data_IF_802708774411
#
_entry.id   IF_802708774411
#
_cell.length_a   1.000
_cell.length_b   1.000
_cell.length_c   1.000
_cell.angle_alpha   90.00
_cell.angle_beta   90.00
_cell.angle_gamma   90.00
#
_symmetry.space_group_name_H-M   'P 1'
#
loop_
_entity.id
_entity.type
_entity.pdbx_description
1 polymer ?
#
# COMPACT_ATOMS: atom_id res chain seq x y z
N UNK A 1 -0.91 10.54 -4.86
CA UNK A 1 -2.12 10.39 -5.95
C UNK A 1 -1.50 9.85 -6.95
N UNK A 2 -1.47 8.09 -6.96
CA UNK A 2 -1.63 7.20 -7.88
C UNK A 2 -2.64 6.55 -8.60
N UNK A 3 -3.18 7.06 -9.63
CA UNK A 3 -4.51 6.62 -10.08
C UNK A 3 -4.49 5.14 -10.98
N UNK A 4 -5.06 4.25 -10.69
CA UNK A 4 -5.45 2.93 -11.32
C UNK A 4 -5.48 3.14 -12.98
N UNK A 5 -5.98 4.62 -12.81
CA UNK A 5 -6.68 4.93 -14.54
C UNK A 5 -5.46 5.15 -14.82
N UNK A 6 -4.56 5.97 -14.61
CA UNK A 6 -2.61 5.74 -14.92
C UNK A 6 -2.08 4.80 -15.49
N UNK A 7 -2.71 2.93 -15.60
CA UNK A 7 -1.93 2.16 -15.81
C UNK A 7 -3.16 1.69 -17.01
N UNK A 8 -2.37 1.28 -18.37
CA UNK A 8 -2.82 1.57 -19.14
C UNK A 8 -4.27 -0.12 -18.86
N UNK A 9 -4.98 -0.08 -19.74
CA UNK A 9 -6.14 -1.05 -19.07
C UNK A 9 -5.67 -2.55 -19.69
N UNK A 10 -4.64 -2.67 -20.66
CA UNK A 10 -4.21 -3.81 -21.10
C UNK A 10 -3.01 -4.29 -20.01
N UNK A 11 -2.57 -3.44 -19.41
CA UNK A 11 -1.44 -4.21 -18.64
C UNK A 11 -2.01 -4.62 -17.25
N UNK A 12 -2.90 -4.07 -16.90
CA UNK A 12 -3.80 -4.50 -15.76
C UNK A 12 -4.50 -5.70 -16.05
N UNK A 13 -5.05 -5.94 -16.86
CA UNK A 13 -5.35 -7.02 -17.48
C UNK A 13 -4.55 -8.36 -17.87
N UNK A 14 -3.37 -7.76 -18.28
CA UNK A 14 -2.25 -8.50 -18.35
C UNK A 14 -1.82 -9.36 -17.22
N UNK A 15 -1.40 -8.67 -16.61
CA UNK A 15 -1.41 -8.43 -14.92
C UNK A 15 -1.78 -9.39 -14.30
N UNK A 16 -3.38 -9.36 -14.41
CA UNK A 16 -3.78 -10.17 -13.48
C UNK A 16 -4.38 -11.29 -14.10
N UNK A 17 -4.14 -11.45 -15.63
CA UNK A 17 -4.27 -13.26 -15.83
C UNK A 17 -2.78 -14.35 -15.25
N UNK A 18 -1.50 -13.25 -16.21
CA UNK A 18 -0.23 -13.57 -15.28
C UNK A 18 -0.13 -14.34 -13.97
N UNK A 19 -0.54 -13.45 -13.13
CA UNK A 19 -0.56 -13.57 -11.36
C UNK A 19 -1.36 -14.27 -11.20
N UNK A 20 -2.47 -14.78 -11.79
CA UNK A 20 -3.69 -16.28 -11.60
C UNK A 20 -2.83 -17.29 -11.63
N UNK A 21 -2.20 -17.44 -12.98
CA UNK A 21 -1.21 -18.28 -13.43
C UNK A 21 -0.18 -18.79 -12.64
N UNK A 22 0.75 -17.83 -12.21
CA UNK A 22 1.86 -17.84 -11.77
C UNK A 22 1.32 -17.91 -10.40
N UNK A 23 0.17 -18.06 -9.59
CA UNK A 23 -0.11 -18.87 -8.27
C UNK A 23 -1.33 -19.74 -7.82
N UNK A 24 -2.20 -20.02 -9.15
CA UNK A 24 -2.61 -20.85 -8.90
C UNK A 24 -3.08 -21.88 -10.03
N UNK A 25 -2.22 -22.05 -10.82
CA UNK A 25 -2.39 -23.08 -11.78
C UNK A 25 -0.96 -23.85 -11.94
N UNK A 26 -0.56 -25.19 -11.23
CA UNK A 26 0.36 -26.20 -11.35
C UNK A 26 0.83 -26.59 -12.55
N UNK A 27 0.14 -26.46 -13.87
CA UNK A 27 0.44 -26.77 -15.13
C UNK A 27 0.85 -25.88 -16.14
N UNK A 28 1.40 -24.64 -15.57
CA UNK A 28 1.90 -23.58 -16.36
C UNK A 28 3.20 -23.04 -15.26
N UNK A 29 4.31 -23.23 -15.47
CA UNK A 29 5.35 -23.08 -15.14
C UNK A 29 5.32 -21.39 -15.20
N UNK A 30 5.98 -20.24 -13.93
CA UNK A 30 5.76 -19.28 -13.53
C UNK A 30 6.66 -18.44 -14.53
N UNK A 31 7.83 -19.00 -15.11
CA UNK A 31 8.23 -17.75 -16.29
C UNK A 31 7.57 -17.89 -17.44
N UNK A 32 6.87 -18.93 -18.17
CA UNK A 32 6.25 -18.91 -19.32
C UNK A 32 5.14 -17.71 -19.33
N UNK A 33 4.36 -18.01 -18.54
CA UNK A 33 3.27 -16.79 -18.12
C UNK A 33 3.75 -15.45 -17.95
N UNK A 34 5.09 -15.30 -17.48
CA UNK A 34 5.80 -13.94 -17.33
C UNK A 34 6.10 -13.35 -19.08
N UNK A 35 7.08 -14.80 -19.54
CA UNK A 35 7.20 -14.47 -21.18
C UNK A 35 6.17 -13.99 -21.52
N UNK A 36 5.24 -14.70 -22.04
CA UNK A 36 4.34 -14.46 -22.57
C UNK A 36 2.79 -13.03 -22.01
N UNK A 37 3.22 -12.82 -20.91
CA UNK A 37 2.63 -11.37 -20.81
C UNK A 37 3.92 -10.59 -21.33
N UNK A 38 4.66 -10.51 -20.84
CA UNK A 38 5.70 -9.09 -21.41
C UNK A 38 5.87 -9.30 -22.47
N UNK A 39 5.53 -9.97 -23.85
CA UNK A 39 5.35 -9.95 -24.84
C UNK A 39 3.85 -9.28 -25.32
N UNK A 40 2.89 -9.60 -25.08
CA UNK A 40 1.32 -9.19 -24.77
C UNK A 40 1.50 -7.74 -24.92
N UNK A 41 2.19 -7.50 -23.74
CA UNK A 41 2.44 -5.57 -23.34
C UNK A 41 3.05 -5.05 -23.81
N UNK A 42 3.99 -5.89 -24.63
CA UNK A 42 4.60 -5.03 -25.90
C UNK A 42 4.11 -5.12 -27.14
N UNK A 43 3.24 -5.88 -27.53
CA UNK A 43 2.53 -5.69 -28.82
C UNK A 43 1.06 -4.85 -28.65
N UNK A 44 0.64 -4.88 -26.96
CA UNK A 44 -0.76 -4.19 -27.20
C UNK A 44 -1.02 -3.17 -26.80
N UNK A 45 0.07 -3.02 -26.04
CA UNK A 45 0.06 -1.58 -24.72
C UNK A 45 0.83 -0.62 -24.97
N UNK A 46 1.46 0.19 -23.98
CA UNK A 46 2.26 1.83 -24.66
C UNK A 46 3.84 0.81 -24.73
N UNK A 47 4.87 1.44 -25.06
CA UNK A 47 5.78 1.57 -25.16
C UNK A 47 7.21 0.83 -23.67
N UNK A 48 6.47 1.49 -22.72
CA UNK A 48 7.21 0.95 -20.79
C UNK A 48 6.64 -0.20 -21.12
N UNK A 49 5.53 -0.41 -21.16
CA UNK A 49 4.18 -1.65 -20.50
C UNK A 49 5.18 -2.95 -20.75
N UNK A 50 6.13 -3.43 -21.68
CA UNK A 50 7.06 -4.47 -21.31
C UNK A 50 7.96 -4.55 -20.50
N UNK A 51 8.78 -3.61 -20.19
CA UNK A 51 9.67 -3.45 -19.03
C UNK A 51 8.81 -3.23 -17.73
N UNK A 52 7.47 -2.74 -17.79
CA UNK A 52 6.58 -2.71 -16.28
C UNK A 52 6.19 -3.78 -16.10
N UNK A 53 5.49 -4.44 -16.48
CA UNK A 53 4.90 -5.97 -16.74
C UNK A 53 6.00 -6.69 -16.12
N UNK A 54 6.99 -6.52 -17.03
CA UNK A 54 8.60 -7.97 -16.50
C UNK A 54 8.74 -7.33 -14.95
N UNK A 55 8.89 -5.69 -14.61
CA UNK A 55 9.55 -6.00 -12.98
C UNK A 55 8.15 -5.62 -12.20
N UNK A 56 7.20 -5.78 -12.34
CA UNK A 56 6.25 -6.27 -11.37
C UNK A 56 5.87 -7.93 -11.21
N UNK A 57 6.00 -8.43 -12.53
CA UNK A 57 5.90 -10.17 -12.07
C UNK A 57 7.01 -10.81 -11.59
N UNK A 58 8.78 -9.66 -12.00
CA UNK A 58 9.24 -10.23 -11.41
C UNK A 58 8.95 -10.26 -9.73
N UNK A 59 9.22 -9.04 -9.48
CA UNK A 59 9.02 -8.98 -8.01
C UNK A 59 7.67 -9.81 -7.56
N UNK A 60 6.93 -10.19 -8.02
CA UNK A 60 5.53 -10.90 -7.51
C UNK A 60 6.31 -12.14 -7.08
N UNK A 61 7.08 -12.74 -7.56
CA UNK A 61 7.72 -14.02 -8.70
C UNK A 61 8.66 -14.22 -7.30
N UNK A 62 9.78 -13.24 -6.76
CA UNK A 62 10.91 -13.30 -5.90
C UNK A 62 10.28 -12.98 -4.40
N UNK A 63 9.06 -12.16 -4.22
CA UNK A 63 8.61 -11.32 -2.96
C UNK A 63 8.39 -12.58 -2.04
N UNK A 64 8.00 -14.34 -2.91
CA UNK A 64 7.27 -14.77 -2.09
C UNK A 64 6.15 -14.47 -1.19
N UNK A 65 5.46 -12.90 -1.06
CA UNK A 65 4.61 -12.05 -0.74
C UNK A 65 2.89 -12.09 -0.72
N UNK A 66 2.27 -11.50 -0.34
CA UNK A 66 1.01 -11.07 0.17
C UNK A 66 0.04 -9.96 -0.59
N UNK A 67 -0.29 -10.12 -1.04
CA UNK A 67 -1.59 -8.77 -1.12
C UNK A 67 -2.49 -8.68 -0.58
N UNK A 68 -3.01 -7.97 0.42
CA UNK A 68 -4.03 -7.96 1.49
C UNK A 68 -4.55 -6.79 1.17
N UNK A 69 -6.19 -6.44 1.52
CA UNK A 69 -7.01 -5.53 1.40
C UNK A 69 -7.60 -5.53 2.78
N UNK A 70 -7.66 -3.26 3.27
CA UNK A 70 -8.14 -3.49 4.59
C UNK A 70 -9.62 -2.66 4.26
N UNK A 71 -10.29 -2.45 5.07
CA UNK A 71 -11.03 -1.51 5.34
C UNK A 71 -10.75 -0.22 5.08
N UNK A 72 -11.54 0.93 4.50
CA UNK A 72 -10.83 2.42 4.68
C UNK A 72 -11.37 2.94 5.30
N UNK A 73 -12.04 2.65 5.96
CA UNK A 73 -13.07 3.45 7.46
C UNK A 73 -11.99 2.94 8.86
N UNK A 74 -11.28 2.26 8.52
CA UNK A 74 -10.35 2.07 9.22
C UNK A 74 -8.86 2.92 9.49
N UNK A 75 -8.64 3.66 8.30
CA UNK A 75 -7.37 4.39 7.59
C UNK A 75 -7.27 5.25 9.20
N UNK A 76 -8.25 6.07 9.32
CA UNK A 76 -7.98 7.17 10.27
C UNK A 76 -7.35 6.34 12.00
N UNK A 77 -8.02 5.29 11.57
CA UNK A 77 -7.97 4.51 13.10
C UNK A 77 -6.23 4.21 13.49
N UNK A 78 -5.90 3.39 12.10
CA UNK A 78 -4.79 3.64 12.04
C UNK A 78 -3.37 4.77 11.88
N UNK A 79 -3.84 6.03 11.45
CA UNK A 79 -3.30 6.67 11.42
C UNK A 79 -2.71 7.62 12.53
N UNK A 80 -3.80 7.75 13.71
CA UNK A 80 -4.03 8.06 14.94
C UNK A 80 -3.04 7.09 15.85
N UNK A 81 -3.34 6.14 15.81
CA UNK A 81 -2.36 4.99 16.43
C UNK A 81 -0.87 5.38 16.17
N UNK A 82 -0.51 5.25 15.01
CA UNK A 82 1.52 5.94 14.56
C UNK A 82 1.22 7.30 15.06
N UNK A 83 0.28 7.94 15.32
CA UNK A 83 1.02 9.00 15.97
C UNK A 83 0.99 9.48 17.63
N UNK A 84 -0.37 8.87 17.89
CA UNK A 84 -0.52 8.59 19.69
C UNK A 84 0.66 7.99 20.19
N UNK A 85 1.26 6.80 19.43
CA UNK A 85 2.10 5.84 20.29
C UNK A 85 3.65 6.28 19.80
N UNK A 86 4.04 6.83 18.50
CA UNK A 86 5.61 7.24 17.94
C UNK A 86 5.28 8.07 17.80
N UNK A 87 4.55 9.57 17.66
CA UNK A 87 4.70 10.52 17.34
C UNK A 87 4.93 11.04 15.56
N UNK A 88 4.39 9.79 14.70
CA UNK A 88 4.60 10.25 13.54
C UNK A 88 3.34 9.77 12.88
N UNK A 89 3.42 10.96 11.82
CA UNK A 89 2.13 11.38 11.15
C UNK A 89 1.88 10.41 9.93
N UNK A 90 1.60 9.31 9.83
CA UNK A 90 1.39 8.51 8.34
C UNK A 90 0.55 9.18 7.84
N UNK A 91 0.55 8.80 6.46
CA UNK A 91 -0.59 9.12 5.19
C UNK A 91 -1.68 8.65 5.20
N UNK A 92 -2.37 7.72 4.68
CA UNK A 92 -3.70 7.24 4.27
C UNK A 92 -3.25 5.66 3.97
N UNK A 93 -2.30 5.93 3.20
CA UNK A 93 -1.96 4.52 2.04
C UNK A 93 -0.63 3.54 3.33
N UNK A 94 -0.27 4.32 3.96
CA UNK A 94 0.81 3.84 4.78
C UNK A 94 0.01 3.09 6.08
N UNK A 95 -1.31 4.01 6.42
CA UNK A 95 -1.67 3.53 7.21
C UNK A 95 -2.46 2.25 7.17
N UNK A 96 -3.04 1.62 5.70
CA UNK A 96 -3.60 0.52 5.73
C UNK A 96 -1.86 -0.37 5.54
N UNK A 97 -1.14 -0.14 5.51
CA UNK A 97 0.05 -1.20 5.93
C UNK A 97 -0.05 -1.62 7.31
N UNK A 98 -0.90 -1.14 8.12
CA UNK A 98 -0.51 -0.87 9.48
C UNK A 98 -1.44 -1.86 9.82
N UNK A 99 -2.68 -1.93 9.08
CA UNK A 99 -3.93 -2.72 9.01
C UNK A 99 -3.70 -4.06 8.20
N UNK A 100 -2.66 -3.91 7.51
CA UNK A 100 -2.39 -5.59 7.02
C UNK A 100 -1.84 -6.33 7.55
N UNK A 101 -0.57 -5.08 8.38
CA UNK A 101 0.25 -6.57 9.52
C UNK A 101 -0.55 -6.79 10.72
N UNK A 102 -1.32 -5.74 10.93
CA UNK A 102 -2.57 -6.81 12.05
C UNK A 102 -2.84 -8.07 11.51
N UNK A 103 -3.38 -7.94 10.23
CA UNK A 103 -3.89 -9.37 9.45
C UNK A 103 -2.80 -10.23 9.26
N UNK A 104 -1.65 -10.22 8.92
CA UNK A 104 -1.02 -10.75 9.01
C UNK A 104 -0.32 -11.50 10.56
N UNK A 105 -0.56 -10.68 11.19
CA UNK A 105 -0.13 -11.09 12.86
C UNK A 105 -1.43 -11.56 13.06
N UNK A 106 -2.78 -11.45 12.67
CA UNK A 106 -3.80 -12.46 13.30
C UNK A 106 -3.37 -14.17 12.67
N UNK A 107 -2.89 -14.14 10.77
CA UNK A 107 -2.51 -15.05 10.28
C UNK A 107 -1.47 -15.84 10.41
N UNK A 108 -0.76 -15.80 11.48
CA UNK A 108 0.30 -16.09 11.87
C UNK A 108 1.53 -16.08 10.85
N UNK A 109 1.49 -15.57 9.33
CA UNK A 109 2.23 -15.28 8.65
C UNK A 109 3.45 -14.33 9.22
N UNK A 110 3.14 -13.27 9.63
CA UNK A 110 4.54 -12.48 10.80
C UNK A 110 4.10 -12.91 11.84
N UNK A 111 5.08 -12.76 12.87
CA UNK A 111 5.73 -13.12 14.07
C UNK A 111 5.88 -12.08 14.82
N UNK A 112 4.91 -11.71 15.95
CA UNK A 112 5.59 -10.20 17.12
C UNK A 112 7.08 -9.95 17.46
N UNK A 113 7.90 -11.13 17.26
CA UNK A 113 9.40 -10.95 17.31
C UNK A 113 10.46 -10.43 16.30
N UNK A 114 9.24 -10.60 14.88
CA UNK A 114 9.79 -9.94 13.50
C UNK A 114 9.88 -8.95 13.50
N UNK A 115 10.96 -8.10 12.40
CA UNK A 115 11.61 -7.48 12.20
C UNK A 115 10.47 -6.64 10.87
N UNK A 116 9.91 -5.61 10.88
CA UNK A 116 9.18 -5.29 9.78
C UNK A 116 9.52 -3.73 9.51
N UNK A 117 10.00 -3.56 8.20
CA UNK A 117 9.65 -2.16 7.46
C UNK A 117 8.57 -1.92 6.84
N UNK A 118 8.03 -0.61 7.76
CA UNK A 118 6.72 -0.17 6.71
C UNK A 118 7.52 0.97 6.04
N UNK A 119 7.09 0.92 4.21
CA UNK A 119 7.46 2.17 3.75
C UNK A 119 6.39 3.40 3.76
N UNK A 120 6.87 4.91 4.66
CA UNK A 120 5.84 5.95 4.70
C UNK A 120 6.45 6.53 3.41
N UNK A 121 5.46 6.34 2.17
CA UNK A 121 5.59 7.02 0.63
C UNK A 121 5.00 8.21 0.49
N UNK A 122 4.41 8.95 1.93
CA UNK A 122 3.39 10.00 1.68
C UNK A 122 3.72 11.10 3.11
N UNK A 123 3.62 12.51 2.97
CA UNK A 123 3.13 13.02 4.31
C UNK A 123 1.98 13.47 4.45
N UNK A 124 1.46 13.02 5.99
CA UNK A 124 0.44 13.45 6.37
C UNK A 124 -0.37 14.37 6.01
N UNK A 125 0.77 15.60 5.84
CA UNK A 125 -0.44 17.01 5.79
C UNK A 125 -0.44 17.13 4.09
N UNK A 126 -0.52 16.19 3.23
CA UNK A 126 -1.08 16.16 2.18
C UNK A 126 -2.33 16.11 2.33
N UNK A 127 -3.06 15.44 3.59
CA UNK A 127 -4.73 14.66 3.55
C UNK A 127 -5.02 15.36 5.06
N UNK A 128 -5.11 16.93 4.73
CA UNK A 128 -5.65 17.54 5.58
C UNK A 128 -7.20 17.22 6.51
N UNK A 129 -7.57 16.55 5.03
CA UNK A 129 -9.07 15.99 5.75
C UNK A 129 -9.17 14.71 6.00
N UNK A 130 -7.90 14.09 6.37
CA UNK A 130 -7.87 12.59 6.59
C UNK A 130 -7.31 12.97 8.32
N UNK A 131 -6.51 14.12 8.55
CA UNK A 131 -6.05 14.40 9.61
C UNK A 131 -6.85 14.96 10.61
N UNK A 132 -8.15 14.05 11.41
CA UNK A 132 -9.54 14.52 12.30
C UNK A 132 -8.46 14.76 13.75
N UNK A 133 -8.10 15.90 14.20
CA UNK A 133 -7.15 16.44 15.48
C UNK A 133 -8.54 17.39 16.12
N UNK A 134 -8.54 16.79 17.40
CA UNK A 134 -9.21 17.77 18.02
C UNK A 134 -8.32 18.58 18.96
N UNK A 135 -7.66 19.18 18.43
CA UNK A 135 -6.71 20.44 18.83
C UNK A 135 -7.39 21.39 20.02
N UNK A 136 -6.69 21.79 20.96
CA UNK A 136 -7.06 22.50 22.03
C UNK A 136 -7.66 23.87 21.11
N UNK A 137 -8.47 24.40 21.10
CA UNK A 137 -7.85 25.91 20.46
C UNK A 137 -7.78 27.21 21.46
N UNK A 138 -6.95 27.67 21.23
CA UNK A 138 -6.55 29.14 21.80
C UNK A 138 -7.58 30.25 21.62
N UNK A 139 -8.08 30.89 22.55
CA UNK A 139 -8.68 31.66 22.50
C UNK A 139 -7.42 32.86 22.74
N UNK A 140 -7.33 33.78 21.02
CA UNK A 140 -6.04 34.72 21.04
C UNK A 140 -6.31 36.17 21.86
N UNK A 141 -7.75 36.48 22.17
CA UNK A 141 -8.54 37.23 22.64
C UNK A 141 -7.76 37.32 24.52
N UNK A 142 -7.93 36.09 25.20
CA UNK A 142 -7.91 35.99 25.99
C UNK A 142 -5.98 35.83 26.52
N UNK A 143 -5.63 36.25 27.79
CA UNK A 143 -4.48 35.72 28.57
C UNK A 143 -4.38 34.43 28.61
N UNK A 144 -3.02 33.67 28.00
CA UNK A 144 -2.65 32.47 27.93
C UNK A 144 -2.57 31.93 29.99
N UNK A 145 -3.64 31.05 29.79
CA UNK A 145 -3.46 30.19 30.96
C UNK A 145 -2.09 29.21 31.33
N UNK A 146 -0.64 29.60 31.62
CA UNK A 146 0.12 28.65 31.70
C UNK A 146 0.31 27.71 32.10
N UNK A 147 -0.11 27.97 33.23
CA UNK A 147 -0.43 26.80 34.41
C UNK A 147 -1.46 25.38 33.50
N UNK A 148 -1.83 25.55 32.59
CA UNK A 148 -3.13 24.72 32.47
C UNK A 148 -2.18 24.25 31.02
N UNK A 149 -1.19 24.49 30.66
CA UNK A 149 -0.68 23.35 29.30
C UNK A 149 0.47 22.78 29.65
#
# INVERSE_FOLDING_TARGET
>A
NWDIGRMAMVDRNILRLAIYEMLHRDDIPPVVSINEAVDIAKKYSTDDSGKFVNGILDAVRGSSGVALATPEADIPKWMQLASSREGIALCPETAVCLGALEVLLKLGKVKPTERIVVFNTGAAQKYPEAVHEQLPRLDCTKPIEWDRI
#
